data_IF_977646888724
#
_entry.id   IF_977646888724
#
_cell.length_a   1.000
_cell.length_b   1.000
_cell.length_c   1.000
_cell.angle_alpha   90.00
_cell.angle_beta   90.00
_cell.angle_gamma   90.00
#
_symmetry.space_group_name_H-M   'P 1'
#
loop_
_entity.id
_entity.type
_entity.pdbx_description
1 polymer ?
#
# COMPACT_ATOMS: atom_id res chain seq x y z
N UNK A 1 16.02 -10.02 30.28
CA UNK A 1 15.07 -10.10 28.96
C UNK A 1 15.84 -9.57 27.79
N UNK A 2 16.64 -10.36 27.26
CA UNK A 2 17.73 -9.65 26.18
C UNK A 2 16.74 -8.91 25.07
N UNK A 3 16.82 -7.98 25.65
CA UNK A 3 16.55 -7.03 23.92
C UNK A 3 17.89 -6.97 23.36
N UNK A 4 18.05 -7.76 21.99
CA UNK A 4 18.55 -7.53 21.15
C UNK A 4 18.51 -6.67 20.57
N UNK A 5 19.50 -5.32 21.17
CA UNK A 5 19.51 -4.12 19.95
C UNK A 5 19.53 -4.00 18.53
N UNK A 6 18.31 -3.72 18.31
CA UNK A 6 18.78 -4.12 16.57
C UNK A 6 19.29 -3.12 16.05
N UNK A 7 20.41 -2.86 15.36
CA UNK A 7 21.10 -1.66 14.55
C UNK A 7 20.21 -0.63 14.32
N UNK A 8 20.84 0.49 14.59
CA UNK A 8 19.98 1.87 14.04
C UNK A 8 19.71 1.83 12.83
N UNK A 9 20.37 1.43 11.69
CA UNK A 9 19.53 1.60 10.43
C UNK A 9 18.23 0.62 10.25
N UNK A 10 18.62 -0.65 10.64
CA UNK A 10 17.66 -1.87 10.41
C UNK A 10 16.30 -1.38 11.34
N UNK A 11 16.26 -0.75 12.88
CA UNK A 11 15.23 0.08 13.75
C UNK A 11 14.84 1.03 12.63
N UNK A 12 15.53 1.72 11.77
CA UNK A 12 14.68 3.02 11.05
C UNK A 12 13.95 2.69 10.21
N UNK A 13 14.29 1.36 9.31
CA UNK A 13 13.52 0.26 8.26
C UNK A 13 12.25 0.03 8.53
N UNK A 14 12.53 -0.71 9.56
CA UNK A 14 11.57 -1.47 10.25
C UNK A 14 9.63 -0.38 10.62
N UNK A 15 10.41 0.81 11.27
CA UNK A 15 9.59 1.87 11.76
C UNK A 15 8.98 2.19 10.39
N UNK A 16 9.60 2.29 9.19
CA UNK A 16 9.34 3.16 8.11
C UNK A 16 8.69 2.10 6.63
N UNK A 17 8.73 0.73 7.32
CA UNK A 17 8.24 -0.22 7.07
C UNK A 17 6.95 -0.39 5.89
N UNK A 18 5.85 0.41 6.67
CA UNK A 18 4.61 0.42 6.01
C UNK A 18 4.78 1.46 4.58
N UNK A 19 5.32 2.90 5.26
CA UNK A 19 5.67 3.74 3.94
C UNK A 19 6.13 3.24 2.61
N UNK A 20 7.39 2.65 3.10
CA UNK A 20 7.95 1.69 1.80
C UNK A 20 7.60 0.99 1.07
N UNK A 21 6.65 0.38 2.07
CA UNK A 21 6.06 -1.02 1.02
C UNK A 21 4.91 -0.20 -0.12
N UNK A 22 3.94 0.59 0.69
CA UNK A 22 3.09 1.51 -0.25
C UNK A 22 3.51 2.42 -0.81
N UNK A 23 5.05 2.97 -0.70
CA UNK A 23 5.40 3.54 -1.93
C UNK A 23 5.87 2.44 -3.34
N UNK A 24 6.34 1.37 -3.02
CA UNK A 24 6.89 0.36 -3.63
C UNK A 24 5.43 -0.11 -4.32
N UNK A 25 4.11 -0.43 -4.34
CA UNK A 25 2.98 -0.97 -4.68
C UNK A 25 1.95 0.64 -5.42
N UNK A 26 2.31 1.69 -4.81
CA UNK A 26 1.91 2.58 -5.86
C UNK A 26 2.64 3.42 -6.87
N UNK A 27 4.41 2.86 -6.46
CA UNK A 27 5.70 3.75 -7.58
C UNK A 27 5.30 2.45 -8.80
N UNK A 28 4.84 1.76 -8.60
CA UNK A 28 5.51 0.43 -9.77
C UNK A 28 4.36 0.60 -10.78
N UNK A 29 3.08 0.15 -10.80
CA UNK A 29 1.75 0.81 -11.70
C UNK A 29 1.97 2.08 -12.23
N UNK A 30 2.02 3.28 -11.35
CA UNK A 30 2.14 4.69 -11.79
C UNK A 30 3.07 4.91 -12.77
N UNK A 31 4.73 4.29 -12.57
CA UNK A 31 5.50 4.85 -13.34
C UNK A 31 5.38 3.62 -14.74
N UNK A 32 4.88 2.40 -14.75
CA UNK A 32 4.66 1.16 -15.97
C UNK A 32 3.70 2.21 -17.08
N UNK A 33 2.06 2.70 -16.26
CA UNK A 33 1.48 3.53 -16.49
C UNK A 33 2.12 4.70 -17.46
N UNK A 34 2.84 5.25 -16.67
CA UNK A 34 3.71 6.87 -17.45
C UNK A 34 4.52 6.48 -18.25
N UNK A 35 5.02 5.87 -18.70
CA UNK A 35 5.52 5.01 -19.74
C UNK A 35 5.31 4.54 -21.08
N UNK A 36 4.29 3.46 -20.52
CA UNK A 36 3.23 2.97 -21.56
C UNK A 36 2.38 4.21 -22.15
N UNK A 37 2.16 5.08 -21.64
CA UNK A 37 0.76 6.41 -21.90
C UNK A 37 1.58 7.50 -22.99
N UNK A 38 3.02 7.73 -22.58
CA UNK A 38 4.21 8.63 -23.75
C UNK A 38 4.24 7.67 -24.80
N UNK A 39 3.78 6.65 -25.29
CA UNK A 39 3.55 5.90 -26.28
C UNK A 39 2.18 5.71 -27.13
N UNK A 40 1.29 6.17 -25.77
CA UNK A 40 0.20 5.44 -26.98
C UNK A 40 -0.92 7.17 -26.91
N UNK A 41 -1.24 7.11 -28.02
CA UNK A 41 -2.22 8.20 -28.14
C UNK A 41 -3.97 8.27 -28.37
N UNK A 42 -3.77 7.51 -26.93
CA UNK A 42 -5.62 7.20 -26.45
C UNK A 42 -6.28 7.79 -25.00
N UNK A 43 -7.54 7.61 -24.93
CA UNK A 43 -8.34 8.61 -24.29
C UNK A 43 -8.46 8.49 -22.59
N UNK A 44 -8.51 9.95 -22.48
CA UNK A 44 -7.46 10.51 -21.52
C UNK A 44 -8.16 10.43 -19.83
N UNK A 45 -9.48 10.60 -19.59
CA UNK A 45 -10.10 11.00 -18.14
C UNK A 45 -9.99 10.20 -17.24
N UNK A 46 -10.07 8.88 -17.44
CA UNK A 46 -9.98 7.89 -16.38
C UNK A 46 -8.62 7.35 -15.68
N UNK A 47 -7.72 7.07 -16.62
CA UNK A 47 -6.09 7.11 -16.23
C UNK A 47 -5.69 7.88 -15.69
N UNK A 48 -6.01 9.81 -16.10
CA UNK A 48 -5.49 10.37 -15.17
C UNK A 48 -5.76 11.01 -14.16
N UNK A 49 -6.88 10.83 -13.78
CA UNK A 49 -7.58 10.98 -12.33
C UNK A 49 -6.90 10.07 -11.41
N UNK A 50 -6.80 8.64 -11.84
CA UNK A 50 -6.07 7.76 -10.89
C UNK A 50 -4.47 8.09 -10.79
N UNK A 51 -3.98 8.00 -11.71
CA UNK A 51 -2.81 8.46 -11.77
C UNK A 51 -2.17 9.46 -11.03
N UNK A 52 -3.07 11.18 -10.84
CA UNK A 52 -3.33 12.22 -10.25
C UNK A 52 -3.41 11.72 -8.76
N UNK A 53 -4.58 11.32 -8.33
CA UNK A 53 -4.35 10.25 -6.84
C UNK A 53 -3.00 9.46 -6.21
N UNK A 54 -2.87 8.97 -7.07
CA UNK A 54 -1.68 7.93 -6.89
C UNK A 54 -0.11 9.03 -6.71
N UNK A 55 0.22 9.73 -7.73
CA UNK A 55 0.98 10.75 -7.32
C UNK A 55 0.78 11.31 -5.89
N UNK A 56 -0.29 12.10 -5.68
CA UNK A 56 -0.71 12.85 -4.64
C UNK A 56 -0.30 11.68 -3.45
N UNK A 57 -0.71 10.43 -3.31
CA UNK A 57 -0.55 9.79 -1.78
C UNK A 57 0.72 8.90 -2.02
N UNK A 58 1.76 9.12 -2.97
CA UNK A 58 3.27 9.05 -2.74
C UNK A 58 3.87 10.42 -2.35
N UNK A 59 3.17 11.68 -2.99
CA UNK A 59 4.24 12.58 -2.33
C UNK A 59 3.91 12.48 -0.69
N UNK A 60 2.62 11.83 -0.51
CA UNK A 60 2.48 12.30 1.40
C UNK A 60 3.25 11.54 1.66
N UNK A 61 2.90 10.31 1.24
CA UNK A 61 4.26 9.25 1.76
C UNK A 61 5.70 9.60 2.14
N UNK A 62 5.93 9.92 0.97
CA UNK A 62 7.43 10.70 0.99
C UNK A 62 7.90 11.55 2.00
N UNK A 63 6.58 12.71 2.25
CA UNK A 63 7.02 13.65 3.07
C UNK A 63 6.88 13.11 4.17
N UNK A 64 6.27 11.59 4.61
CA UNK A 64 5.67 10.79 6.02
C UNK A 64 7.10 9.96 6.27
N UNK A 65 7.57 9.97 5.19
CA UNK A 65 9.38 9.37 5.45
C UNK A 65 9.99 10.07 6.09
N UNK A 66 10.07 11.36 5.56
CA UNK A 66 10.71 12.45 6.10
C UNK A 66 10.59 13.08 7.85
N UNK A 67 9.34 13.63 7.38
CA UNK A 67 8.78 14.25 8.69
C UNK A 67 7.56 12.83 9.22
N UNK A 68 7.73 11.85 10.02
CA UNK A 68 6.13 11.43 10.97
C UNK A 68 5.80 12.42 11.57
N UNK A 69 4.61 12.97 10.68
CA UNK A 69 3.64 13.14 11.63
C UNK A 69 2.26 12.62 11.79
N UNK A 70 2.05 12.65 13.15
CA UNK A 70 1.43 11.95 13.94
C UNK A 70 -0.14 11.40 13.32
N UNK A 71 -0.59 12.67 13.09
CA UNK A 71 -2.24 12.56 12.03
C UNK A 71 -2.09 12.08 11.24
N UNK A 72 -1.32 12.66 10.01
CA UNK A 72 -1.10 12.34 8.52
C UNK A 72 -1.07 10.29 8.55
N UNK A 73 -0.37 9.79 9.43
CA UNK A 73 0.59 8.66 9.69
C UNK A 73 -0.99 7.80 10.20
N UNK A 74 -2.42 8.35 11.19
CA UNK A 74 -3.29 8.11 10.82
C UNK A 74 -4.42 8.19 9.91
N UNK A 75 -4.56 9.33 9.48
CA UNK A 75 -5.74 9.29 8.57
C UNK A 75 -5.18 8.78 7.23
N UNK A 76 -3.83 8.15 7.01
CA UNK A 76 -3.43 7.71 5.64
C UNK A 76 -3.42 6.42 5.87
N UNK A 77 -3.03 5.80 6.79
CA UNK A 77 -3.02 4.19 7.74
C UNK A 77 -4.79 4.12 7.06
N UNK A 78 -6.18 4.80 7.79
CA UNK A 78 -7.12 4.59 7.50
C UNK A 78 -7.53 4.98 6.45
N UNK A 79 -7.18 5.03 5.41
CA UNK A 79 -7.86 5.82 4.12
C UNK A 79 -6.96 4.18 3.20
N UNK A 80 -5.41 3.87 3.58
CA UNK A 80 -4.62 2.72 2.94
C UNK A 80 -5.66 1.14 3.55
N UNK A 81 -6.13 1.33 4.85
CA UNK A 81 -6.58 -0.14 5.05
C UNK A 81 -8.18 -0.24 4.59
N UNK A 82 -8.41 0.92 3.95
CA UNK A 82 -10.13 1.05 2.99
C UNK A 82 -9.67 0.26 2.45
N UNK A 83 -8.37 0.82 0.98
CA UNK A 83 -7.96 0.47 -0.38
C UNK A 83 -7.63 -0.83 0.16
N UNK A 84 -7.18 -1.31 0.90
CA UNK A 84 -6.37 -2.33 1.06
C UNK A 84 -7.52 -3.98 0.99
N UNK A 85 -8.43 -3.74 2.10
CA UNK A 85 -9.52 -4.53 1.99
C UNK A 85 -10.51 -4.44 0.80
N UNK A 86 -10.77 -3.04 0.19
CA UNK A 86 -11.48 -3.34 -1.16
C UNK A 86 -10.29 -3.95 -1.71
N UNK A 87 -9.13 -4.12 -2.35
CA UNK A 87 -8.60 -4.92 -2.70
C UNK A 87 -8.80 -6.70 -2.54
N UNK A 88 -8.63 -7.04 -1.01
CA UNK A 88 -8.81 -8.27 -0.84
C UNK A 88 -10.20 -8.32 -1.06
N UNK A 89 -11.35 -7.53 -1.19
CA UNK A 89 -12.48 -7.82 -1.58
C UNK A 89 -13.01 -8.39 -2.92
N UNK A 90 -12.03 -7.57 -4.23
CA UNK A 90 -11.99 -7.80 -5.30
C UNK A 90 -11.44 -8.63 -6.05
N UNK A 91 -10.40 -9.33 -5.01
CA UNK A 91 -9.01 -10.16 -5.71
C UNK A 91 -10.45 -11.67 -5.03
N UNK A 92 -11.27 -11.50 -3.77
CA UNK A 92 -12.04 -12.86 -3.35
C UNK A 92 -13.26 -12.83 -4.48
N UNK A 93 -13.97 -11.89 -5.19
CA UNK A 93 -15.00 -11.98 -6.25
C UNK A 93 -14.21 -12.18 -7.25
N UNK A 94 -13.16 -12.21 -7.36
CA UNK A 94 -12.87 -12.28 -9.06
C UNK A 94 -12.34 -14.24 -8.53
N UNK A 95 -11.68 -14.63 -7.61
CA UNK A 95 -11.60 -15.98 -7.22
C UNK A 95 -12.77 -16.57 -7.50
N UNK A 96 -13.98 -16.53 -6.78
CA UNK A 96 -15.23 -17.12 -6.89
C UNK A 96 -15.74 -17.51 -8.61
N UNK A 97 -15.41 -16.33 -9.53
CA UNK A 97 -15.84 -16.86 -10.61
C UNK A 97 -15.24 -17.93 -11.22
N UNK A 98 -13.73 -18.80 -10.59
CA UNK A 98 -13.17 -20.03 -11.03
C UNK A 98 -14.30 -21.19 -10.36
N UNK A 99 -14.78 -21.62 -11.20
CA UNK A 99 -15.77 -22.65 -10.99
C UNK A 99 -14.85 -24.32 -10.58
N UNK A 100 -13.48 -24.19 -10.09
CA UNK A 100 -12.84 -25.34 -9.91
C UNK A 100 -12.34 -24.97 -8.60
N UNK A 101 -11.59 -23.62 -8.20
CA UNK A 101 -10.89 -23.02 -7.21
C UNK A 101 -9.36 -23.61 -7.50
N UNK A 102 -8.96 -24.60 -8.01
CA UNK A 102 -8.00 -24.87 -8.21
C UNK A 102 -7.15 -24.78 -9.19
N UNK A 103 -7.59 -23.85 -10.55
CA UNK A 103 -7.00 -23.38 -11.71
C UNK A 103 -5.94 -22.78 -11.29
N UNK A 104 -4.76 -22.67 -12.32
CA UNK A 104 -3.74 -22.17 -11.99
C UNK A 104 -3.83 -20.81 -11.70
N UNK A 105 -4.75 -19.91 -12.50
CA UNK A 105 -4.74 -18.49 -12.65
C UNK A 105 -5.58 -18.09 -11.00
N UNK A 106 -6.76 -19.06 -10.62
CA UNK A 106 -7.76 -19.31 -9.33
C UNK A 106 -6.10 -18.88 -8.27
N UNK A 107 -5.41 -19.50 -8.29
CA UNK A 107 -4.22 -20.18 -7.26
C UNK A 107 -3.41 -19.09 -7.27
N UNK A 108 -2.99 -18.24 -8.77
CA UNK A 108 -2.33 -17.43 -8.32
C UNK A 108 -2.78 -15.82 -8.15
N UNK A 109 -4.13 -15.80 -8.71
CA UNK A 109 -5.13 -14.70 -8.40
C UNK A 109 -4.94 -14.52 -6.29
N UNK A 110 -5.23 -15.71 -5.95
CA UNK A 110 -5.45 -15.83 -4.41
C UNK A 110 -4.12 -15.36 -3.71
N UNK A 111 -2.74 -16.17 -4.12
CA UNK A 111 -1.25 -15.88 -3.58
C UNK A 111 -1.48 -14.27 -4.08
N UNK A 112 -1.56 -13.81 -5.10
CA UNK A 112 -1.03 -12.08 -5.14
C UNK A 112 -2.15 -11.57 -4.40
N UNK A 113 -3.41 -11.85 -4.53
CA UNK A 113 -4.29 -10.75 -3.53
C UNK A 113 -4.32 -11.03 -2.02
N UNK A 114 -3.97 -12.20 -1.57
CA UNK A 114 -3.30 -12.49 -0.14
C UNK A 114 -2.25 -11.86 0.28
N UNK A 115 -1.19 -12.06 -0.49
CA UNK A 115 0.27 -11.91 0.09
C UNK A 115 0.50 -9.77 -0.36
N UNK A 116 -0.20 -9.42 -2.04
CA UNK A 116 -0.40 -7.97 -1.45
C UNK A 116 -0.99 -7.21 -0.68
N UNK A 117 -2.70 -7.52 -0.87
CA UNK A 117 -3.78 -7.37 -0.12
C UNK A 117 -3.28 -7.21 1.18
N UNK A 118 -2.96 -8.43 1.74
CA UNK A 118 -3.10 -8.79 3.50
C UNK A 118 -1.56 -8.55 4.04
N UNK A 119 -0.69 -8.07 3.32
CA UNK A 119 0.48 -8.05 4.06
C UNK A 119 0.31 -5.78 3.57
N UNK A 120 -0.29 -5.15 2.79
CA UNK A 120 -0.97 -4.12 2.75
C UNK A 120 -1.58 -3.65 3.96
N UNK A 121 -2.48 -4.27 4.00
CA UNK A 121 -3.48 -4.30 5.14
C UNK A 121 -2.67 -4.24 6.46
N UNK A 122 -2.37 -5.30 6.96
CA UNK A 122 -1.33 -5.41 8.06
C UNK A 122 -0.20 -4.04 8.35
N UNK A 123 -0.19 -3.50 7.36
CA UNK A 123 1.05 -2.39 7.48
C UNK A 123 0.22 -0.96 7.22
N UNK A 124 -0.69 -0.85 6.72
CA UNK A 124 -1.57 0.10 6.94
C UNK A 124 -2.15 0.25 8.63
N UNK A 125 -2.86 -0.99 9.48
CA UNK A 125 -2.90 -0.86 10.49
C UNK A 125 -2.04 -0.81 11.31
N UNK A 126 -1.09 -0.84 11.36
CA UNK A 126 0.78 -0.71 11.96
C UNK A 126 0.73 1.02 11.59
N UNK A 127 0.87 1.41 10.84
CA UNK A 127 1.29 2.80 10.47
C UNK A 127 -0.08 3.25 11.06
N UNK A 128 -1.22 2.82 11.01
CA UNK A 128 -2.51 4.20 11.98
C UNK A 128 -2.33 3.66 13.76
N UNK A 129 -1.41 2.69 14.15
CA UNK A 129 -1.42 2.37 15.64
C UNK A 129 -0.36 3.17 15.45
N UNK A 130 0.58 3.63 15.06
CA UNK A 130 1.52 3.96 15.24
C UNK A 130 1.56 5.81 15.36
N UNK A 131 0.56 5.90 14.48
CA UNK A 131 -0.22 7.18 14.87
C UNK A 131 -0.75 7.99 15.91
N UNK A 132 -1.77 7.01 16.18
CA UNK A 132 -2.82 7.06 17.30
C UNK A 132 -1.99 7.32 18.57
N UNK A 133 -1.38 6.19 18.72
CA UNK A 133 -0.07 6.16 19.79
C UNK A 133 1.03 7.32 19.74
N UNK A 134 1.07 7.77 18.58
CA UNK A 134 1.77 8.99 18.79
C UNK A 134 1.22 10.63 18.94
N UNK A 135 -0.36 10.54 18.60
CA UNK A 135 -0.84 11.66 19.08
C UNK A 135 -1.64 11.61 20.63
N UNK A 136 -1.17 10.33 21.30
CA UNK A 136 -1.72 9.96 22.49
C UNK A 136 -0.70 10.55 23.31
N UNK A 137 0.38 10.26 22.98
CA UNK A 137 2.00 11.02 23.60
C UNK A 137 2.18 12.08 24.04
N UNK A 138 2.12 12.78 22.78
CA UNK A 138 1.84 14.07 22.50
C UNK A 138 1.01 15.01 23.12
#
# INVERSE_FOLDING_TARGET
>A
MNTTSLKPGIQKTINNISEIWFLLILAVPTIFDAIFEIGSKGKWTIPFILLSIAVILISILIKQLIQKTAWISLVLGVVLCFFSSFFIAAALSEYDEFPLGTEPNALSLLAFGTIVGGISFALAIKMSFQGAYKLYTD
#
